data_IF_451338616742
#
_entry.id   IF_451338616742
#
_cell.length_a   1.000
_cell.length_b   1.000
_cell.length_c   1.000
_cell.angle_alpha   90.00
_cell.angle_beta   90.00
_cell.angle_gamma   90.00
#
_symmetry.space_group_name_H-M   'P 1'
#
loop_
_entity.id
_entity.type
_entity.pdbx_description
1 polymer ?
#
# COMPACT_ATOMS: atom_id res chain seq x y z
N UNK A 1 10.27 -12.27 7.93
CA UNK A 1 10.10 -11.63 6.91
C UNK A 1 10.13 -9.92 6.72
N UNK A 2 10.62 -10.16 5.89
CA UNK A 2 10.27 -8.10 5.21
C UNK A 2 9.37 -7.78 3.97
N UNK A 3 8.72 -6.92 4.66
CA UNK A 3 7.26 -6.42 3.61
C UNK A 3 7.49 -4.69 3.45
N UNK A 4 7.78 -4.95 1.92
CA UNK A 4 7.80 -3.26 1.58
C UNK A 4 6.33 -2.64 0.68
N UNK A 5 5.87 -1.41 0.59
CA UNK A 5 4.63 -0.89 -0.46
C UNK A 5 5.39 0.11 -0.60
N UNK A 6 5.06 0.61 -1.40
CA UNK A 6 5.64 1.91 -2.07
C UNK A 6 4.61 2.41 -3.43
N UNK A 7 4.00 3.48 -3.11
CA UNK A 7 3.89 4.13 -4.39
C UNK A 7 4.57 4.55 -5.48
N UNK A 8 4.87 4.54 -6.58
CA UNK A 8 5.70 4.63 -7.22
C UNK A 8 5.65 5.85 -8.50
N UNK A 9 4.21 6.45 -8.41
CA UNK A 9 3.84 7.14 -9.39
C UNK A 9 4.19 7.54 -10.46
N UNK A 10 4.10 5.93 -11.46
CA UNK A 10 4.57 6.02 -13.13
C UNK A 10 6.08 4.64 -12.77
N UNK A 11 6.05 3.66 -12.88
CA UNK A 11 6.81 2.58 -12.64
C UNK A 11 8.01 2.99 -13.54
N UNK A 12 8.31 3.76 -14.82
CA UNK A 12 8.69 3.70 -15.86
C UNK A 12 9.70 5.33 -15.17
N UNK A 13 9.22 6.03 -14.65
CA UNK A 13 10.40 7.05 -13.99
C UNK A 13 11.14 6.63 -12.85
N UNK A 14 10.19 5.54 -12.33
CA UNK A 14 11.24 5.35 -11.08
C UNK A 14 11.56 3.80 -10.84
N UNK A 15 11.86 3.66 -12.88
CA UNK A 15 12.59 2.07 -12.52
C UNK A 15 13.70 1.77 -12.01
N UNK A 16 14.69 2.62 -12.52
CA UNK A 16 15.86 2.31 -11.31
C UNK A 16 16.03 2.88 -9.95
N UNK A 17 15.19 3.93 -8.91
CA UNK A 17 15.12 3.43 -8.01
C UNK A 17 14.30 2.35 -7.68
N UNK A 18 13.58 1.30 -8.25
CA UNK A 18 12.33 0.06 -7.56
C UNK A 18 13.57 -0.58 -7.76
N UNK A 19 14.51 -0.88 -8.99
CA UNK A 19 15.78 -2.11 -9.13
C UNK A 19 16.68 -1.38 -7.69
N UNK A 20 17.32 -0.10 -7.57
CA UNK A 20 17.82 -0.02 -6.06
C UNK A 20 17.28 -0.31 -4.71
N UNK A 21 15.75 -0.26 -4.82
CA UNK A 21 15.33 -0.19 -3.43
C UNK A 21 15.69 -1.69 -3.48
N UNK A 22 14.74 -2.60 -4.64
CA UNK A 22 14.91 -4.04 -4.31
C UNK A 22 16.63 -4.91 -3.81
N UNK A 23 17.41 -3.98 -4.92
CA UNK A 23 18.95 -4.25 -4.27
C UNK A 23 19.56 -4.01 -2.45
N UNK A 24 18.90 -2.69 -2.10
CA UNK A 24 19.30 -2.36 -0.90
C UNK A 24 18.44 -3.18 0.26
N UNK A 25 16.88 -2.88 0.03
CA UNK A 25 16.15 -3.40 1.02
C UNK A 25 15.89 -5.42 0.65
N UNK A 26 15.83 -5.60 -0.26
CA UNK A 26 15.53 -7.30 -0.10
C UNK A 26 14.53 -7.53 0.15
N UNK A 27 13.48 -7.13 0.10
CA UNK A 27 12.18 -7.35 0.71
C UNK A 27 11.80 -8.78 0.36
N UNK A 28 11.24 -9.45 1.63
CA UNK A 28 10.31 -10.59 1.32
C UNK A 28 9.45 -10.61 0.30
N UNK A 29 8.57 -9.35 -0.20
CA UNK A 29 7.24 -9.12 -0.69
C UNK A 29 7.61 -7.30 -1.02
N UNK A 30 7.15 -7.06 -2.27
CA UNK A 30 7.01 -5.48 -2.17
C UNK A 30 5.47 -5.69 -3.27
N UNK A 31 5.09 -4.58 -3.05
CA UNK A 31 3.97 -4.01 -3.15
C UNK A 31 3.96 -2.44 -3.96
N UNK A 32 3.39 -2.21 -5.29
CA UNK A 32 3.94 -1.17 -5.98
C UNK A 32 2.09 -1.08 -6.12
N UNK A 33 2.25 0.46 -6.23
CA UNK A 33 0.92 1.55 -6.43
C UNK A 33 1.35 2.09 -7.75
N UNK A 34 0.27 3.00 -8.20
CA UNK A 34 0.02 3.70 -9.23
C UNK A 34 1.29 3.32 -10.79
N UNK A 35 1.74 2.23 -10.94
CA UNK A 35 1.90 1.72 -12.23
C UNK A 35 2.26 2.98 -13.33
N UNK A 36 1.05 2.79 -13.52
CA UNK A 36 0.59 4.23 -14.22
C UNK A 36 1.51 3.45 -16.16
N UNK A 37 1.52 1.88 -16.19
CA UNK A 37 1.95 1.56 -17.16
C UNK A 37 0.90 0.18 -17.43
N UNK A 38 1.05 -0.02 -18.76
CA UNK A 38 0.51 -1.37 -19.62
C UNK A 38 1.46 -1.99 -19.07
N UNK A 39 1.26 -3.62 -19.17
CA UNK A 39 2.12 -4.84 -18.51
C UNK A 39 3.48 -4.87 -19.66
N UNK A 40 3.29 -4.51 -20.76
CA UNK A 40 4.28 -4.29 -22.07
C UNK A 40 5.55 -2.98 -21.89
N UNK A 41 4.72 -1.94 -21.00
CA UNK A 41 5.03 -0.98 -20.83
C UNK A 41 6.34 -0.68 -19.24
N UNK A 42 5.93 -1.68 -18.52
CA UNK A 42 7.28 -1.92 -17.39
C UNK A 42 8.33 -2.64 -17.89
N UNK A 43 9.18 -1.47 -17.83
CA UNK A 43 10.96 -1.48 -17.98
C UNK A 43 11.24 -3.04 -17.23
N UNK A 44 11.88 -3.56 -18.53
CA UNK A 44 12.86 -5.01 -17.99
C UNK A 44 13.42 -4.98 -16.98
N UNK A 45 14.25 -4.12 -16.91
CA UNK A 45 15.27 -4.08 -15.37
C UNK A 45 14.35 -4.35 -13.80
N UNK A 46 12.84 -3.74 -14.14
CA UNK A 46 11.79 -4.13 -13.25
C UNK A 46 11.65 -5.48 -13.01
N UNK A 47 11.95 -6.57 -14.31
CA UNK A 47 10.94 -8.00 -13.96
C UNK A 47 12.61 -8.60 -13.52
N UNK A 48 12.67 -8.41 -12.58
CA UNK A 48 13.33 -9.31 -11.60
C UNK A 48 13.40 -10.90 -11.49
N UNK A 49 14.17 -12.00 -11.50
CA UNK A 49 13.99 -13.37 -11.83
C UNK A 49 13.84 -14.21 -10.47
N UNK A 50 14.27 -13.50 -9.74
CA UNK A 50 14.25 -13.38 -8.23
C UNK A 50 12.94 -13.52 -7.36
N UNK A 51 11.79 -13.06 -7.72
CA UNK A 51 10.95 -13.08 -7.30
C UNK A 51 9.45 -13.56 -8.38
N UNK A 52 8.33 -14.03 -7.60
CA UNK A 52 7.28 -14.14 -8.25
C UNK A 52 6.85 -13.14 -8.48
N UNK A 53 6.43 -12.87 -9.61
CA UNK A 53 5.60 -11.24 -9.62
C UNK A 53 4.54 -11.24 -10.55
N UNK A 54 3.41 -10.63 -10.01
CA UNK A 54 2.28 -10.36 -10.30
C UNK A 54 1.97 -8.94 -11.32
N UNK A 55 2.18 -8.52 -12.38
CA UNK A 55 1.63 -7.42 -12.55
C UNK A 55 0.37 -6.48 -13.50
N UNK A 56 -0.20 -6.46 -12.54
CA UNK A 56 -2.03 -5.95 -12.91
C UNK A 56 -1.55 -4.30 -13.30
N UNK A 57 -1.12 -4.45 -14.31
CA UNK A 57 -0.66 -3.02 -15.21
C UNK A 57 -1.89 -2.15 -15.11
N UNK A 58 -2.04 -1.43 -15.47
CA UNK A 58 -3.16 -0.11 -15.60
C UNK A 58 -3.80 -0.90 -17.49
N UNK A 59 -5.47 -0.83 -17.38
CA UNK A 59 -5.77 -1.14 -18.89
C UNK A 59 -6.15 0.53 -19.14
N UNK A 60 -6.36 2.32 -18.46
CA UNK A 60 -6.41 3.22 -18.77
C UNK A 60 -4.74 4.06 -18.85
N UNK A 61 -4.69 4.63 -20.15
CA UNK A 61 -3.15 5.16 -20.47
C UNK A 61 -3.05 5.92 -18.94
N UNK A 62 -1.75 5.95 -18.43
CA UNK A 62 -1.06 6.74 -17.17
C UNK A 62 -1.93 7.09 -15.86
N UNK A 63 -2.79 5.70 -15.67
CA UNK A 63 -3.70 6.04 -14.54
C UNK A 63 -3.80 4.54 -13.80
N UNK A 64 -3.36 4.22 -12.93
CA UNK A 64 -3.48 3.61 -11.50
C UNK A 64 -2.57 1.98 -12.14
N UNK A 65 -2.81 0.64 -11.96
CA UNK A 65 -2.06 -0.08 -11.95
C UNK A 65 -1.07 -0.62 -10.62
N UNK A 66 -1.30 -1.73 -9.96
CA UNK A 66 -0.86 -2.22 -8.85
C UNK A 66 0.22 -3.22 -9.13
N UNK A 67 1.21 -3.93 -8.43
CA UNK A 67 1.95 -4.98 -8.65
C UNK A 67 2.36 -5.82 -7.45
N UNK A 68 2.37 -6.76 -7.12
CA UNK A 68 2.69 -7.83 -5.93
C UNK A 68 3.80 -8.46 -6.54
N UNK A 69 4.87 -8.33 -5.60
CA UNK A 69 6.27 -9.34 -5.55
C UNK A 69 6.52 -10.19 -4.87
N UNK A 70 6.50 -11.35 -4.61
CA UNK A 70 6.69 -12.61 -3.61
C UNK A 70 7.77 -13.23 -3.79
N UNK A 71 9.01 -12.95 -2.97
CA UNK A 71 10.69 -13.59 -3.36
C UNK A 71 10.21 -15.15 -3.28
N UNK A 72 11.03 -15.72 -4.25
CA UNK A 72 11.42 -16.88 -4.91
C UNK A 72 12.26 -17.88 -3.61
N UNK A 73 11.36 -18.94 -3.32
CA UNK A 73 12.02 -19.86 -2.32
C UNK A 73 11.37 -19.92 -1.54
N UNK A 74 10.38 -19.33 -1.32
CA UNK A 74 9.16 -18.96 -0.40
C UNK A 74 8.00 -20.18 -0.84
N UNK A 75 7.11 -20.36 0.02
CA UNK A 75 5.69 -21.01 -0.55
C UNK A 75 5.13 -20.49 -1.96
N UNK A 76 5.26 -21.08 -2.78
CA UNK A 76 4.31 -20.40 -4.07
C UNK A 76 3.34 -20.18 -4.20
N UNK A 77 3.55 -18.53 -4.93
CA UNK A 77 2.36 -17.63 -4.29
C UNK A 77 1.06 -17.81 -5.46
N UNK A 78 -0.46 -18.24 -5.21
CA UNK A 78 -1.49 -18.21 -6.17
C UNK A 78 -1.77 -16.74 -6.14
N UNK A 79 -1.52 -16.25 -7.69
CA UNK A 79 -2.49 -14.83 -7.78
C UNK A 79 -3.42 -14.56 -8.25
N UNK A 80 -4.14 -13.40 -7.82
CA UNK A 80 -5.97 -13.30 -7.77
C UNK A 80 -5.64 -11.72 -7.41
N UNK A 81 -7.05 -11.68 -8.04
CA UNK A 81 -7.59 -10.08 -7.66
C UNK A 81 -9.19 -10.38 -7.56
N UNK A 82 -9.51 -9.30 -6.68
CA UNK A 82 -10.81 -9.73 -5.92
C UNK A 82 -11.72 -8.85 -7.32
N UNK A 83 -12.65 -9.29 -7.46
CA UNK A 83 -14.18 -9.59 -8.42
C UNK A 83 -14.27 -8.07 -8.08
N UNK A 84 -14.65 -6.97 -6.89
CA UNK A 84 -14.97 -5.90 -6.93
C UNK A 84 -13.64 -4.89 -7.25
N UNK A 85 -12.29 -5.45 -7.87
CA UNK A 85 -11.38 -5.04 -8.66
C UNK A 85 -12.43 -4.16 -9.89
N UNK A 86 -11.08 -2.89 -9.72
CA UNK A 86 -11.51 -1.72 -10.82
C UNK A 86 -10.33 -0.74 -10.99
N UNK A 87 -10.24 -0.57 -12.26
CA UNK A 87 -9.42 0.02 -12.73
C UNK A 87 -7.41 -0.89 -12.33
N UNK A 88 -7.59 -1.96 -11.89
CA UNK A 88 -6.62 -2.55 -11.52
C UNK A 88 -5.98 -1.99 -9.90
N UNK A 89 -6.69 -1.90 -9.54
CA UNK A 89 -6.53 -1.12 -8.37
C UNK A 89 -5.68 -2.32 -6.68
N UNK A 90 -6.26 -3.86 -7.06
CA UNK A 90 -5.85 -4.47 -6.23
C UNK A 90 -5.48 -6.04 -6.97
N UNK A 91 -3.92 -6.38 -6.32
CA UNK A 91 -3.72 -7.89 -6.12
C UNK A 91 -3.54 -8.42 -4.92
N UNK A 92 -3.98 -9.86 -4.97
CA UNK A 92 -3.87 -10.70 -3.64
C UNK A 92 -2.66 -12.10 -4.00
N UNK A 93 -1.82 -12.19 -3.48
CA UNK A 93 -1.11 -13.46 -3.32
C UNK A 93 -1.36 -14.31 -2.31
N UNK A 94 -2.12 -15.40 -2.46
CA UNK A 94 -2.06 -16.83 -1.22
C UNK A 94 -0.85 -17.43 -1.36
N UNK A 95 0.15 -17.55 -0.16
CA UNK A 95 1.00 -18.44 0.40
C UNK A 95 0.17 -19.03 1.53
N UNK A 96 0.08 -20.24 1.48
CA UNK A 96 -0.53 -21.21 2.46
C UNK A 96 -1.59 -20.44 3.42
N UNK A 97 -1.09 -20.28 4.56
CA UNK A 97 -2.28 -19.90 5.08
C UNK A 97 -2.23 -18.07 5.42
N UNK A 98 -1.03 -17.51 4.54
CA UNK A 98 -0.81 -15.67 4.60
C UNK A 98 -1.75 -15.42 3.04
N UNK A 99 -2.78 -14.84 3.17
CA UNK A 99 -2.94 -13.43 2.19
C UNK A 99 -2.16 -12.35 2.03
N UNK A 100 -1.20 -12.25 1.33
CA UNK A 100 -0.51 -10.44 0.98
C UNK A 100 -1.58 -9.83 -0.14
N UNK A 101 -1.88 -8.41 0.33
CA UNK A 101 -2.62 -7.81 -1.02
C UNK A 101 -1.58 -6.44 -1.26
N UNK A 102 -1.62 -5.85 -2.29
CA UNK A 102 -1.10 -4.67 -2.60
C UNK A 102 -2.60 -3.83 -2.78
N UNK A 103 -2.24 -2.75 -2.85
CA UNK A 103 -3.96 -2.10 -2.86
C UNK A 103 -3.57 -1.00 -3.09
N UNK A 104 -4.41 0.01 -4.09
CA UNK A 104 -3.98 1.34 -4.18
C UNK A 104 -5.52 1.86 -4.64
N UNK A 105 -6.29 2.18 -3.51
CA UNK A 105 -7.70 2.79 -3.50
C UNK A 105 -7.99 3.79 -4.07
N UNK A 106 -9.03 4.11 -4.95
CA UNK A 106 -9.37 5.58 -5.70
C UNK A 106 -9.40 6.45 -4.66
N UNK A 107 -8.74 7.97 -5.20
CA UNK A 107 -8.45 8.98 -4.22
C UNK A 107 -9.68 10.19 -4.19
N UNK A 108 -10.21 9.87 -5.30
CA UNK A 108 -12.07 9.90 -4.85
C UNK A 108 -12.38 11.10 -5.89
N UNK A 109 -11.15 11.71 -6.36
CA UNK A 109 -11.88 13.00 -6.88
C UNK A 109 -12.05 13.29 -8.37
N UNK A 110 -12.56 12.37 -8.99
CA UNK A 110 -13.29 11.94 -10.13
C UNK A 110 -14.70 11.04 -9.55
N UNK A 111 -14.69 9.87 -9.03
CA UNK A 111 -15.95 9.21 -8.21
C UNK A 111 -15.56 9.42 -6.78
N UNK A 112 -15.97 10.12 -6.12
CA UNK A 112 -15.94 9.68 -4.57
C UNK A 112 -16.78 8.68 -4.49
N UNK A 113 -18.47 8.62 -4.84
CA UNK A 113 -19.10 7.35 -4.50
C UNK A 113 -18.31 5.81 -4.87
N UNK A 114 -17.64 5.79 -5.68
CA UNK A 114 -16.94 4.76 -6.27
C UNK A 114 -15.37 4.33 -5.13
N UNK A 115 -14.98 5.13 -4.63
CA UNK A 115 -14.20 5.34 -3.55
C UNK A 115 -14.76 4.95 -2.49
N UNK A 116 -15.24 5.16 -2.07
CA UNK A 116 -16.70 4.37 -0.50
C UNK A 116 -17.09 3.77 -0.86
N UNK A 117 -17.32 3.12 -2.02
CA UNK A 117 -17.93 1.56 -2.38
C UNK A 117 -16.56 0.66 -2.42
N UNK A 118 -15.78 0.91 -3.19
CA UNK A 118 -14.29 0.14 -3.10
C UNK A 118 -13.86 -0.22 -1.46
N UNK A 119 -13.93 0.69 -0.71
CA UNK A 119 -13.90 0.89 0.67
C UNK A 119 -14.58 -0.60 1.17
N UNK A 120 -16.12 -0.06 1.15
CA UNK A 120 -16.76 -1.05 1.92
C UNK A 120 -16.43 -2.92 1.44
N UNK A 121 -16.31 -2.60 -0.28
CA UNK A 121 -15.66 -4.05 -0.49
C UNK A 121 -14.57 -4.09 -0.01
N UNK A 122 -13.75 -3.74 0.23
CA UNK A 122 -12.24 -4.26 0.53
C UNK A 122 -12.24 -4.61 1.99
N UNK A 123 -13.17 -3.97 2.84
CA UNK A 123 -13.40 -4.68 4.17
C UNK A 123 -14.40 -5.87 4.63
N UNK A 124 -15.31 -6.16 2.81
CA UNK A 124 -16.38 -7.29 3.14
C UNK A 124 -15.05 -8.35 2.83
N UNK A 125 -14.18 -8.26 1.80
CA UNK A 125 -12.81 -9.08 1.18
C UNK A 125 -12.10 -9.48 2.70
N UNK A 126 -11.55 -8.45 3.19
CA UNK A 126 -10.89 -8.57 3.69
C UNK A 126 -11.52 -9.77 5.57
N UNK A 127 -12.85 -9.71 5.40
CA UNK A 127 -13.40 -10.75 6.38
C UNK A 127 -13.79 -11.44 6.00
N UNK A 128 -14.23 -11.83 4.56
CA UNK A 128 -14.07 -13.51 4.42
C UNK A 128 -12.92 -14.25 4.24
N UNK A 129 -11.78 -13.44 4.16
CA UNK A 129 -10.45 -13.92 4.04
C UNK A 129 -9.95 -14.38 5.52
N UNK A 130 -10.30 -13.98 6.20
CA UNK A 130 -10.60 -14.08 7.83
C UNK A 130 -11.27 -15.22 8.09
N UNK A 131 -12.61 -15.45 7.46
CA UNK A 131 -13.52 -16.58 7.63
C UNK A 131 -13.03 -17.73 7.00
N UNK A 132 -12.15 -18.23 6.20
CA UNK A 132 -11.37 -18.70 5.61
C UNK A 132 -10.54 -19.55 6.70
N UNK A 133 -10.01 -18.91 7.50
CA UNK A 133 -9.07 -19.27 8.57
C UNK A 133 -7.43 -18.78 7.96
N UNK A 134 -7.52 -17.35 7.32
CA UNK A 134 -6.46 -16.91 6.95
C UNK A 134 -5.70 -16.06 7.31
N UNK A 135 -3.95 -16.20 7.87
CA UNK A 135 -3.90 -14.43 7.92
C UNK A 135 -3.86 -13.79 6.93
N UNK A 136 -3.91 -12.24 6.70
CA UNK A 136 -4.17 -11.46 6.05
C UNK A 136 -2.99 -10.18 6.32
N UNK A 137 -2.40 -10.03 5.07
CA UNK A 137 -1.50 -8.75 5.21
C UNK A 137 -2.00 -7.56 4.46
N UNK A 138 -2.58 -6.39 3.82
CA UNK A 138 -2.81 -5.41 3.18
C UNK A 138 -2.00 -4.20 3.20
N UNK A 139 -1.28 -4.05 2.13
CA UNK A 139 0.02 -2.65 2.06
C UNK A 139 -0.75 -2.27 0.63
N UNK A 140 -0.59 -1.01 0.85
CA UNK A 140 -0.73 -0.07 -0.30
C UNK A 140 -1.14 1.85 -0.02
N UNK A 141 -1.69 2.17 -0.92
CA UNK A 141 -2.27 3.36 -0.63
C UNK A 141 -3.61 3.61 -0.37
N UNK A 142 -4.13 3.59 0.14
CA UNK A 142 -5.51 3.75 0.79
C UNK A 142 -5.98 4.86 1.00
N UNK A 143 -5.23 6.10 0.39
CA UNK A 143 -5.60 7.50 -0.12
C UNK A 143 -6.80 8.19 1.04
N UNK A 144 -6.45 7.52 2.48
CA UNK A 144 -7.62 8.21 3.42
C UNK A 144 -6.33 8.60 4.71
N UNK A 145 -6.16 9.83 5.46
CA UNK A 145 -5.83 9.76 6.60
C UNK A 145 -6.70 8.95 7.68
N UNK A 146 -6.01 8.02 8.03
CA UNK A 146 -7.07 7.50 8.96
C UNK A 146 -7.71 8.27 10.53
N UNK A 147 -6.81 9.01 10.93
CA UNK A 147 -6.89 9.88 11.67
C UNK A 147 -6.41 11.16 11.67
N UNK A 148 -6.40 12.39 12.76
CA UNK A 148 -6.32 13.76 12.62
C UNK A 148 -4.45 13.71 12.44
N UNK A 149 -4.34 12.95 13.50
CA UNK A 149 -2.99 12.63 13.49
C UNK A 149 -2.02 12.56 12.24
N UNK A 150 -2.48 11.93 11.13
CA UNK A 150 -2.50 11.16 9.99
C UNK A 150 -2.13 12.45 8.85
N UNK A 151 -2.42 13.68 9.40
CA UNK A 151 -2.23 14.80 8.65
C UNK A 151 -1.83 15.95 9.40
N UNK A 152 -0.50 16.44 8.88
CA UNK A 152 0.19 17.98 8.99
C UNK A 152 -0.96 18.34 9.71
N UNK A 153 -0.72 19.17 10.77
CA UNK A 153 -1.75 20.54 11.53
C UNK A 153 -2.20 21.12 10.50
N UNK A 154 -0.73 21.68 9.60
CA UNK A 154 -1.19 22.54 8.38
C UNK A 154 -1.69 22.79 7.30
N UNK A 155 -2.33 21.22 7.01
CA UNK A 155 -3.08 20.56 5.97
C UNK A 155 -4.34 19.90 6.08
N UNK A 156 -4.74 19.89 7.64
CA UNK A 156 -6.09 19.16 7.83
C UNK A 156 -7.11 20.67 7.53
N UNK A 157 -8.00 20.10 6.96
CA UNK A 157 -9.01 19.82 5.89
C UNK A 157 -10.11 19.41 6.33
N UNK A 158 -11.58 20.04 5.75
CA UNK A 158 -12.74 19.13 5.29
C UNK A 158 -12.60 18.81 3.89
N UNK A 159 -11.63 17.59 3.48
CA UNK A 159 -11.55 17.37 1.99
C UNK A 159 -11.26 15.87 1.92
N UNK A 160 -11.77 15.40 0.94
CA UNK A 160 -11.54 14.34 0.20
C UNK A 160 -10.21 13.40 0.99
N UNK A 161 -10.21 12.58 1.51
CA UNK A 161 -8.99 11.63 2.11
C UNK A 161 -8.56 12.17 3.74
N UNK A 162 -9.56 13.06 4.09
CA UNK A 162 -9.91 13.50 5.35
C UNK A 162 -11.28 13.17 6.27
N UNK A 163 -12.29 12.90 5.40
CA UNK A 163 -13.65 13.40 5.80
C UNK A 163 -13.85 11.73 6.33
N UNK A 164 -14.95 12.70 7.79
CA UNK A 164 -15.10 11.47 8.61
C UNK A 164 -15.86 9.97 7.78
N UNK A 165 -16.88 10.04 7.07
CA UNK A 165 -17.17 8.91 6.46
C UNK A 165 -16.32 7.89 5.59
N UNK A 166 -15.07 8.13 5.39
CA UNK A 166 -13.51 7.69 4.71
C UNK A 166 -12.83 7.30 6.30
N UNK A 167 -13.10 8.28 6.85
CA UNK A 167 -12.54 7.43 8.60
C UNK A 167 -12.95 6.34 8.73
N UNK A 168 -14.83 6.46 8.90
CA UNK A 168 -15.44 5.28 9.67
C UNK A 168 -15.50 4.10 9.07
N UNK A 169 -15.34 3.95 7.29
CA UNK A 169 -14.67 3.00 6.41
C UNK A 169 -13.41 2.37 6.57
N UNK A 170 -12.27 3.18 6.93
CA UNK A 170 -11.44 2.77 7.73
C UNK A 170 -11.46 1.97 8.58
N UNK A 171 -12.14 2.71 9.72
CA UNK A 171 -12.00 1.64 11.14
C UNK A 171 -12.65 0.17 10.79
N UNK A 172 -14.08 0.65 9.94
CA UNK A 172 -14.84 -0.58 9.69
C UNK A 172 -13.63 -1.99 8.79
N UNK A 173 -12.67 -1.25 7.67
CA UNK A 173 -11.91 -2.26 7.61
C UNK A 173 -10.87 -3.34 8.69
N UNK A 174 -10.45 -2.13 9.32
CA UNK A 174 -9.43 -2.51 10.65
C UNK A 174 -10.03 -3.48 11.54
N UNK A 175 -11.56 -3.13 11.93
CA UNK A 175 -12.38 -3.71 12.60
C UNK A 175 -11.37 -4.47 13.97
N UNK A 176 -11.83 -5.66 14.37
CA UNK A 176 -10.74 -6.29 15.57
C UNK A 176 -9.96 -7.21 15.08
N UNK A 177 -10.24 -7.29 13.64
CA UNK A 177 -8.81 -8.30 13.25
C UNK A 177 -7.29 -7.82 12.62
N UNK A 178 -7.62 -6.51 12.02
CA UNK A 178 -6.46 -5.76 11.59
C UNK A 178 -5.99 -4.67 12.29
N UNK A 179 -4.29 -4.82 12.81
CA UNK A 179 -3.70 -4.02 13.06
C UNK A 179 -3.05 -2.85 12.40
N UNK A 180 -3.39 -1.50 12.11
CA UNK A 180 -2.15 -0.92 11.77
C UNK A 180 -1.04 -0.77 11.96
N UNK A 181 0.14 -1.23 11.35
CA UNK A 181 1.25 -1.61 12.21
C UNK A 181 2.40 -0.38 12.65
N UNK A 182 2.28 0.50 11.72
CA UNK A 182 3.24 1.65 11.43
C UNK A 182 2.40 2.56 12.99
N UNK A 183 1.22 2.39 12.93
CA UNK A 183 0.70 3.35 14.23
C UNK A 183 0.89 2.81 14.86
N UNK A 184 0.81 1.58 15.44
CA UNK A 184 1.02 0.38 16.78
C UNK A 184 2.60 0.29 17.49
N UNK A 185 3.52 0.42 15.76
CA UNK A 185 4.79 0.57 16.49
C UNK A 185 5.23 1.73 17.10
N UNK A 186 4.83 2.90 16.66
CA UNK A 186 5.03 4.64 16.84
C UNK A 186 3.47 5.28 17.24
N UNK A 187 2.83 5.05 18.41
CA UNK A 187 1.49 5.24 18.87
C UNK A 187 1.08 7.05 19.04
N UNK A 188 2.27 7.55 19.37
CA UNK A 188 2.68 9.11 19.99
C UNK A 188 3.48 9.51 18.72
N UNK A 189 3.52 9.23 17.74
CA UNK A 189 4.54 9.96 16.47
C UNK A 189 3.37 10.70 15.83
N UNK A 190 3.03 12.05 15.43
CA UNK A 190 2.48 12.64 15.05
C UNK A 190 3.44 13.14 13.75
N UNK A 191 4.08 12.59 13.29
CA UNK A 191 5.01 12.49 12.37
C UNK A 191 5.17 11.71 10.66
N UNK A 192 4.58 10.83 11.06
CA UNK A 192 4.28 9.62 10.54
C UNK A 192 3.83 9.46 8.97
N UNK A 193 4.27 10.72 8.53
CA UNK A 193 3.78 11.08 7.02
C UNK A 193 4.22 10.21 6.13
N UNK A 194 3.68 9.79 5.04
CA UNK A 194 4.54 8.81 3.88
C UNK A 194 3.81 9.59 2.40
N UNK A 195 2.93 10.59 2.32
CA UNK A 195 2.95 11.08 0.72
C UNK A 195 3.22 13.33 1.33
N UNK A 196 3.72 13.26 0.18
CA UNK A 196 4.17 14.89 0.54
C UNK A 196 3.58 15.29 -0.97
N UNK A 197 2.88 16.35 -1.09
CA UNK A 197 2.80 17.47 -2.33
C UNK A 197 4.04 17.87 -2.64
N UNK A 198 3.92 17.80 -4.12
CA UNK A 198 5.03 17.85 -4.61
C UNK A 198 5.50 19.36 -4.89
N UNK A 199 4.96 20.51 -4.56
CA UNK A 199 5.46 21.95 -4.33
C UNK A 199 5.95 22.46 -2.80
N UNK A 200 6.48 23.68 -2.80
CA UNK A 200 7.14 24.42 -1.90
C UNK A 200 8.00 23.32 -0.69
N UNK A 201 8.84 22.00 -1.36
CA UNK A 201 9.50 21.58 -0.54
C UNK A 201 8.38 21.07 0.64
N UNK A 202 7.41 20.48 0.32
CA UNK A 202 6.95 19.50 1.71
C UNK A 202 7.30 18.50 2.22
N UNK A 203 8.13 17.56 1.22
CA UNK A 203 8.68 16.88 1.95
C UNK A 203 9.95 16.81 2.47
N UNK A 204 10.65 17.40 2.20
CA UNK A 204 12.21 17.87 3.19
C UNK A 204 11.61 18.78 4.50
N UNK A 205 10.21 19.46 4.46
CA UNK A 205 9.64 19.89 5.51
C UNK A 205 8.86 19.34 6.38
N UNK A 206 8.77 18.19 5.98
CA UNK A 206 7.79 16.72 6.47
C UNK A 206 6.37 17.29 6.83
N UNK A 207 6.07 18.09 5.98
CA UNK A 207 4.65 18.27 5.73
C UNK A 207 3.50 17.54 5.09
N UNK A 208 3.14 16.71 5.27
CA UNK A 208 2.86 15.53 4.66
C UNK A 208 1.49 14.69 5.39
N UNK A 209 1.09 13.70 4.97
CA UNK A 209 0.14 12.90 4.88
C UNK A 209 0.30 11.37 5.24
N UNK A 210 -0.20 10.40 5.78
CA UNK A 210 -0.07 9.20 5.95
C UNK A 210 -1.59 8.52 5.08
N UNK A 211 -0.91 8.15 4.03
CA UNK A 211 -1.67 7.54 3.01
C UNK A 211 -1.56 6.15 3.21
N UNK A 212 -0.23 5.56 3.10
CA UNK A 212 0.40 4.17 2.91
C UNK A 212 0.25 3.19 3.98
N UNK A 213 -0.12 2.51 4.19
CA UNK A 213 -0.32 1.80 5.25
C UNK A 213 0.31 0.28 4.83
N UNK A 214 0.41 -0.69 5.99
CA UNK A 214 1.05 -2.09 6.24
C UNK A 214 -0.25 -2.07 7.52
N UNK A 215 -1.49 -3.02 6.82
CA UNK A 215 -2.53 -3.37 7.86
C UNK A 215 -2.31 -4.90 8.10
N UNK A 216 -2.34 -5.68 9.16
CA UNK A 216 -2.00 -6.69 9.10
C UNK A 216 -2.61 -7.56 10.50
N UNK A 217 -3.07 -8.81 10.48
CA UNK A 217 -3.71 -9.75 11.10
C UNK A 217 -3.10 -9.57 12.66
N UNK A 218 -3.87 -9.53 13.56
CA UNK A 218 -3.21 -9.66 15.00
C UNK A 218 -2.14 -10.42 15.17
N UNK A 219 -2.19 -11.78 14.74
CA UNK A 219 -1.03 -12.84 15.08
C UNK A 219 0.69 -12.10 14.40
N UNK A 220 0.33 -11.78 12.87
CA UNK A 220 1.39 -11.31 12.48
C UNK A 220 1.93 -10.24 13.33
N UNK A 221 0.90 -9.27 13.38
CA UNK A 221 1.29 -7.37 13.97
C UNK A 221 2.17 -7.98 15.52
N UNK A 222 1.42 -9.13 16.37
CA UNK A 222 2.38 -9.06 17.14
C UNK A 222 3.93 -9.37 16.92
N UNK A 223 3.95 -10.12 16.22
CA UNK A 223 5.49 -10.30 15.87
C UNK A 223 6.49 -9.33 15.05
N UNK A 224 5.55 -8.05 15.12
CA UNK A 224 6.26 -7.05 14.41
C UNK A 224 7.66 -6.39 14.81
N UNK A 225 8.81 -6.24 14.60
CA UNK A 225 10.26 -6.07 14.93
C UNK A 225 10.30 -4.34 14.62
N UNK A 226 9.80 -4.01 13.84
CA UNK A 226 9.63 -2.46 12.83
C UNK A 226 8.80 -2.62 11.67
N UNK A 227 7.84 -1.10 11.60
CA UNK A 227 7.48 -0.35 10.31
C UNK A 227 8.24 0.96 10.33
N UNK A 228 8.81 1.35 9.45
CA UNK A 228 9.76 2.43 9.02
C UNK A 228 8.52 3.06 7.13
N UNK A 229 8.90 4.67 8.01
CA UNK A 229 8.79 5.32 6.01
C UNK A 229 10.38 5.38 5.94
N UNK A 230 11.04 5.38 4.55
CA UNK A 230 11.77 5.85 4.22
C UNK A 230 11.31 6.96 3.42
N UNK A 231 11.50 8.15 4.54
CA UNK A 231 11.21 9.31 3.55
C UNK A 231 12.00 9.83 2.62
N UNK A 232 13.33 9.52 2.81
CA UNK A 232 14.22 10.56 1.81
C UNK A 232 14.56 9.67 0.49
N UNK A 233 13.87 8.57 0.42
CA UNK A 233 14.14 7.84 -0.82
C UNK A 233 13.23 7.94 -1.87
N UNK A 234 13.89 8.07 -3.08
CA UNK A 234 13.20 8.36 -4.25
C UNK A 234 12.62 9.34 -4.27
N UNK A 235 12.26 9.26 -5.43
CA UNK A 235 11.39 10.71 -6.44
C UNK A 235 10.03 10.49 -6.48
N UNK A 236 9.58 9.35 -6.08
CA UNK A 236 8.10 9.60 -5.56
C UNK A 236 7.46 10.73 -4.69
N UNK A 237 6.56 11.29 -4.91
CA UNK A 237 5.53 12.06 -3.88
C UNK A 237 5.20 11.15 -2.86
N UNK A 238 5.12 9.99 -2.92
CA UNK A 238 5.42 8.66 -1.70
C UNK A 238 6.49 8.47 -0.97
N UNK A 239 6.80 8.02 0.05
CA UNK A 239 8.06 7.45 0.61
C UNK A 239 7.34 5.76 0.71
N UNK A 240 8.50 5.09 0.59
CA UNK A 240 8.25 3.41 0.48
C UNK A 240 7.73 3.22 2.57
N UNK A 241 6.98 2.55 2.54
CA UNK A 241 6.89 1.75 3.74
C UNK A 241 7.43 0.60 3.85
N UNK A 242 7.85 -0.02 5.35
CA UNK A 242 8.96 -0.92 5.11
C UNK A 242 8.17 -1.95 6.31
N UNK A 243 8.19 -2.77 6.81
CA UNK A 243 7.87 -3.85 7.87
C UNK A 243 8.66 -4.86 7.65
N UNK A 244 9.34 -5.42 8.87
CA UNK A 244 9.88 -6.17 9.49
C UNK A 244 9.17 -6.98 10.43
N UNK A 245 9.19 -8.22 10.65
CA UNK A 245 8.28 -9.19 11.30
C UNK A 245 9.22 -10.58 11.57
N UNK A 246 8.72 -11.36 12.81
CA UNK A 246 9.64 -12.65 13.00
C UNK A 246 8.51 -13.87 12.43
#
# INVERSE_FOLDING_TARGET
MKIATWNVNGIRARAAQVCEFLEREKPDVLCLQELKAGIEQVPEECKTDDYHIYWHGSTLRAYSGVSLHVRKGQVEPAFSHPEFDMESRIVAARCGGLVLASVYVPNGGKDYPAKLEFMRQLGAWAKRVHAEGAELVICGDINIARTERDVHPVERRNVIGQLPEERALFEELIDDRLVDVHRAAEPENERLFTWWAPWRKMRERNIGWRLDYVLASKSIASRVQSCVVQREFGTSDHGPVVMTYQ
#
